data_IF_139982837434
#
_entry.id   IF_139982837434
#
_cell.length_a   1.000
_cell.length_b   1.000
_cell.length_c   1.000
_cell.angle_alpha   90.00
_cell.angle_beta   90.00
_cell.angle_gamma   90.00
#
_symmetry.space_group_name_H-M   'P 1'
#
loop_
_entity.id
_entity.type
_entity.pdbx_description
1 polymer ?
#
# COMPACT_ATOMS: atom_id res chain seq x y z
N UNK A 1 8.66 19.38 -16.15
CA UNK A 1 7.28 19.40 -15.55
C UNK A 1 6.83 17.75 -14.96
N UNK A 2 7.66 17.15 -15.18
CA UNK A 2 7.70 15.40 -15.16
C UNK A 2 8.24 15.44 -13.43
N UNK A 3 9.31 15.74 -13.43
CA UNK A 3 9.87 16.09 -11.82
C UNK A 3 8.56 16.72 -10.51
N UNK A 4 7.89 17.07 -10.99
CA UNK A 4 6.96 17.56 -9.78
C UNK A 4 5.79 16.22 -10.12
N UNK A 5 5.68 15.85 -10.82
CA UNK A 5 5.04 14.82 -10.96
C UNK A 5 4.89 13.65 -10.52
N UNK A 6 6.05 13.53 -9.86
CA UNK A 6 6.85 12.20 -9.58
C UNK A 6 7.13 12.34 -8.27
N UNK A 7 7.54 13.70 -7.50
CA UNK A 7 7.40 13.97 -6.16
C UNK A 7 5.98 14.16 -5.55
N UNK A 8 4.79 14.51 -6.50
CA UNK A 8 3.57 14.49 -6.15
C UNK A 8 3.14 13.03 -5.91
N UNK A 9 3.38 12.28 -7.00
CA UNK A 9 3.04 10.90 -6.72
C UNK A 9 4.04 10.01 -5.63
N UNK A 10 5.17 10.33 -5.31
CA UNK A 10 5.79 9.63 -4.20
C UNK A 10 5.12 9.97 -2.83
N UNK A 11 5.08 11.73 -3.12
CA UNK A 11 4.22 11.70 -1.48
C UNK A 11 3.09 11.08 -1.55
N UNK A 12 2.04 10.29 -2.39
CA UNK A 12 0.57 10.30 -2.59
C UNK A 12 1.37 8.11 -2.29
N UNK A 13 2.40 7.75 -3.18
CA UNK A 13 2.25 6.58 -2.13
C UNK A 13 2.89 6.41 -0.88
N UNK A 14 3.34 7.42 -0.13
CA UNK A 14 3.70 7.46 1.23
C UNK A 14 2.68 7.65 1.95
N UNK A 15 1.64 8.24 1.50
CA UNK A 15 0.85 8.40 2.51
C UNK A 15 -0.47 7.29 2.73
N UNK A 16 -0.43 5.98 1.12
CA UNK A 16 -1.26 5.09 1.08
C UNK A 16 -0.34 3.62 1.95
N UNK A 17 1.43 4.21 2.07
CA UNK A 17 1.93 2.88 3.05
C UNK A 17 1.45 3.37 4.47
N UNK A 18 1.51 4.57 4.61
CA UNK A 18 1.14 4.73 6.42
C UNK A 18 -0.50 4.16 6.56
N UNK A 19 -1.62 4.56 5.49
CA UNK A 19 -2.71 3.81 5.75
C UNK A 19 -2.71 2.38 6.07
N UNK A 20 -1.93 1.94 5.05
CA UNK A 20 -1.91 0.22 5.41
C UNK A 20 -1.12 -0.04 6.61
N UNK A 21 -0.40 0.62 6.94
CA UNK A 21 0.33 0.04 8.17
C UNK A 21 -0.61 0.74 9.26
N UNK A 22 -0.93 1.45 9.32
CA UNK A 22 -2.89 2.18 10.66
C UNK A 22 -3.62 0.94 10.38
N UNK A 23 -3.47 0.68 9.16
CA UNK A 23 -4.71 -0.75 8.82
C UNK A 23 -4.48 -2.01 9.81
N UNK A 24 -3.05 -2.17 9.15
CA UNK A 24 -2.65 -3.85 9.47
C UNK A 24 -2.39 -3.47 11.38
N UNK A 25 -1.75 -2.43 11.55
CA UNK A 25 -1.47 -2.25 13.58
C UNK A 25 -3.35 -2.45 13.60
N UNK A 26 -4.11 -1.77 13.77
CA UNK A 26 -5.50 -2.18 14.04
C UNK A 26 -5.94 -3.49 14.12
N UNK A 27 -5.79 -4.14 13.11
CA UNK A 27 -6.24 -5.80 13.32
C UNK A 27 -5.43 -6.25 14.78
N UNK A 28 -4.18 -5.79 14.81
CA UNK A 28 -3.44 -6.48 15.94
C UNK A 28 -3.12 -6.09 17.47
N UNK A 29 -4.54 -5.16 17.82
CA UNK A 29 -5.16 -4.88 18.91
C UNK A 29 -3.79 -4.07 19.62
N UNK A 30 -2.90 -3.34 19.04
CA UNK A 30 -2.76 -2.11 18.97
C UNK A 30 -2.98 -0.51 19.14
N UNK A 31 -4.04 0.09 19.79
CA UNK A 31 -4.35 1.05 19.52
C UNK A 31 -3.40 2.61 19.23
N UNK A 32 -3.16 2.10 17.89
CA UNK A 32 -1.85 3.46 17.15
C UNK A 32 -3.10 4.51 16.82
N UNK A 33 -2.65 5.37 18.12
CA UNK A 33 -2.69 6.66 18.01
C UNK A 33 -3.59 6.81 16.75
N UNK A 34 -4.53 7.42 16.53
CA UNK A 34 -5.20 8.00 14.65
C UNK A 34 -4.29 8.87 14.49
N UNK A 35 -3.57 8.71 13.55
CA UNK A 35 -2.52 10.02 12.87
C UNK A 35 -3.71 10.29 11.98
N UNK A 36 -4.32 11.66 12.95
CA UNK A 36 -5.44 12.47 12.34
C UNK A 36 -5.40 12.98 10.70
N UNK A 37 -4.04 12.44 10.47
CA UNK A 37 -4.17 13.49 9.12
C UNK A 37 -4.39 12.29 8.12
N UNK A 38 -4.20 10.90 8.44
CA UNK A 38 -4.58 9.79 6.88
C UNK A 38 -5.26 9.28 6.39
N UNK A 39 -5.67 9.16 5.04
CA UNK A 39 -6.89 9.43 4.01
C UNK A 39 -7.14 7.96 4.73
N UNK A 40 -8.67 8.56 4.86
CA UNK A 40 -9.72 7.32 4.75
C UNK A 40 -9.67 6.85 3.57
N UNK A 41 -10.21 5.27 4.01
CA UNK A 41 -10.42 4.00 2.87
C UNK A 41 -11.28 4.16 1.63
N UNK A 42 -12.18 5.36 2.28
CA UNK A 42 -13.07 5.42 1.35
C UNK A 42 -12.89 6.75 0.16
N UNK A 43 -11.39 7.47 0.48
CA UNK A 43 -11.02 8.52 -0.52
C UNK A 43 -9.81 8.09 -1.56
N UNK A 44 -9.77 6.90 -1.47
CA UNK A 44 -9.15 5.83 -2.50
C UNK A 44 -9.69 5.87 -3.64
N UNK A 45 -8.98 5.72 -5.11
CA UNK A 45 -9.26 5.55 -6.14
C UNK A 45 -9.30 4.18 -5.92
N UNK A 46 -10.45 3.22 -7.23
CA UNK A 46 -10.12 2.08 -7.56
C UNK A 46 -8.28 1.45 -7.06
N UNK A 47 -7.71 2.01 -7.97
CA UNK A 47 -6.15 1.78 -8.58
C UNK A 47 -5.07 2.11 -6.89
N UNK A 48 -5.84 3.09 -6.19
CA UNK A 48 -4.60 2.55 -5.19
C UNK A 48 -5.22 1.83 -4.08
N UNK A 49 -6.67 1.72 -3.36
CA UNK A 49 -6.89 0.59 -2.94
C UNK A 49 -6.20 -0.60 -3.30
N UNK A 50 -6.32 -0.77 -5.09
CA UNK A 50 -5.93 -1.75 -5.20
C UNK A 50 -4.40 -2.02 -4.89
N UNK A 51 -3.82 -1.26 -4.82
CA UNK A 51 -2.34 -1.05 -4.55
C UNK A 51 -1.85 -0.84 -2.90
N UNK A 52 -2.99 -0.71 -2.12
CA UNK A 52 -2.99 -1.34 -0.31
C UNK A 52 -3.27 -2.13 -0.29
N UNK A 53 -4.35 -2.80 -1.08
CA UNK A 53 -4.31 -4.49 -0.91
C UNK A 53 -3.18 -5.25 -1.21
N UNK A 54 -3.36 -5.19 -2.27
CA UNK A 54 -1.79 -5.87 -2.65
C UNK A 54 -0.23 -6.18 -1.75
N UNK A 55 -0.12 -4.80 -0.94
CA UNK A 55 0.59 -4.84 0.29
C UNK A 55 0.34 -5.74 0.89
N UNK A 56 -0.76 -6.29 1.31
CA UNK A 56 -1.10 -7.98 2.18
C UNK A 56 -0.88 -9.22 1.70
N UNK A 57 -0.84 -9.01 0.45
CA UNK A 57 -0.55 -10.49 -0.23
C UNK A 57 0.89 -10.59 -0.30
N UNK A 58 1.04 -12.07 -0.22
CA UNK A 58 2.29 -12.69 -0.32
C UNK A 58 2.56 -13.72 -1.20
N UNK A 59 3.03 -14.37 -2.13
CA UNK A 59 3.77 -15.32 -3.23
C UNK A 59 4.76 -15.96 -2.88
N UNK A 60 4.54 -17.36 -2.75
CA UNK A 60 5.70 -17.95 -2.89
C UNK A 60 6.22 -18.68 -4.02
N UNK A 61 7.74 -18.51 -4.60
CA UNK A 61 8.20 -19.38 -5.80
C UNK A 61 7.53 -20.25 -6.39
N UNK A 62 6.92 -20.02 -7.91
CA UNK A 62 6.08 -20.48 -8.86
C UNK A 62 4.61 -19.78 -8.51
N UNK A 63 3.77 -19.17 -7.55
CA UNK A 63 2.60 -19.15 -7.26
C UNK A 63 2.48 -17.54 -8.02
N UNK A 64 0.84 -17.72 -8.64
CA UNK A 64 0.52 -15.98 -9.26
C UNK A 64 1.69 -15.28 -10.02
N UNK A 65 1.62 -14.41 -10.71
CA UNK A 65 2.32 -13.66 -11.20
C UNK A 65 3.88 -13.27 -10.94
N UNK A 66 3.96 -12.61 -9.63
CA UNK A 66 5.59 -12.10 -9.27
C UNK A 66 5.95 -13.63 -8.49
N UNK A 67 5.03 -14.33 -8.10
CA UNK A 67 6.39 -15.72 -7.52
C UNK A 67 6.47 -16.66 -8.95
N UNK A 68 5.91 -16.77 -9.77
CA UNK A 68 6.50 -17.27 -11.48
C UNK A 68 7.53 -16.44 -12.01
N UNK A 69 7.51 -15.02 -11.67
CA UNK A 69 8.52 -14.18 -11.88
C UNK A 69 9.84 -14.43 -11.29
N UNK A 70 9.81 -14.18 -9.96
CA UNK A 70 10.91 -14.77 -9.40
C UNK A 70 11.59 -16.52 -9.91
N UNK A 71 10.79 -17.58 -9.73
CA UNK A 71 11.60 -18.86 -9.75
C UNK A 71 11.87 -19.17 -10.94
N UNK A 72 11.82 -17.88 -12.46
CA UNK A 72 12.37 -18.00 -14.08
C UNK A 72 13.80 -16.95 -13.88
N UNK A 73 14.22 -16.64 -12.81
CA UNK A 73 15.40 -15.90 -12.84
C UNK A 73 16.35 -16.85 -12.14
#
# INVERSE_FOLDING_TARGET
>A
MEFKADQLGLQRIEQLRDLYESLSAAENNQQTKRLSASLSPEDLTSTEWYYVVCMSFTFNPGQGLPGRALANN
#
